data_IF_747245357001
#
_entry.id   IF_747245357001
#
_cell.length_a   1.000
_cell.length_b   1.000
_cell.length_c   1.000
_cell.angle_alpha   90.00
_cell.angle_beta   90.00
_cell.angle_gamma   90.00
#
_symmetry.space_group_name_H-M   'P 1'
#
loop_
_entity.id
_entity.type
_entity.pdbx_description
1 polymer ?
#
# COMPACT_ATOMS: atom_id res chain seq x y z
N UNK A 1 4.15 -9.01 -7.17
CA UNK A 1 4.30 -10.05 -8.29
C UNK A 1 4.67 -11.39 -8.08
N UNK A 2 4.44 -12.93 -8.34
CA UNK A 2 5.33 -13.59 -7.52
C UNK A 2 5.98 -14.45 -8.41
N UNK A 3 5.95 -14.38 -9.80
CA UNK A 3 7.63 -14.57 -10.85
C UNK A 3 8.49 -13.53 -10.52
N UNK A 4 9.81 -14.30 -10.41
CA UNK A 4 10.96 -13.73 -10.81
C UNK A 4 11.19 -12.34 -11.66
N UNK A 5 10.51 -12.85 -13.00
CA UNK A 5 10.43 -11.72 -13.83
C UNK A 5 9.43 -10.50 -13.57
N UNK A 6 8.17 -11.03 -13.06
CA UNK A 6 7.66 -9.94 -12.90
C UNK A 6 8.14 -9.02 -11.69
N UNK A 7 8.78 -9.62 -10.47
CA UNK A 7 9.00 -8.90 -9.36
C UNK A 7 10.12 -8.22 -10.15
N UNK A 8 11.24 -8.28 -11.11
CA UNK A 8 12.08 -7.49 -11.45
C UNK A 8 11.47 -6.41 -12.38
N UNK A 9 10.47 -6.60 -13.36
CA UNK A 9 9.48 -5.61 -13.92
C UNK A 9 8.95 -4.41 -13.01
N UNK A 10 9.00 -4.80 -11.86
CA UNK A 10 8.04 -3.97 -11.11
C UNK A 10 9.46 -3.30 -9.87
N UNK A 11 10.25 -3.59 -10.37
CA UNK A 11 11.86 -3.41 -8.96
C UNK A 11 11.06 -3.76 -7.72
N UNK A 12 10.94 -4.94 -7.68
CA UNK A 12 10.92 -5.50 -6.08
C UNK A 12 11.61 -6.88 -6.11
N UNK A 13 13.10 -6.81 -6.56
CA UNK A 13 13.73 -8.35 -6.33
C UNK A 13 13.19 -8.71 -5.12
N UNK A 14 12.96 -9.83 -4.79
CA UNK A 14 12.94 -10.97 -3.89
C UNK A 14 13.41 -12.18 -4.44
N UNK A 15 14.37 -13.28 -3.95
CA UNK A 15 14.29 -14.41 -4.60
C UNK A 15 13.42 -15.43 -4.15
N UNK A 16 12.52 -16.29 -4.49
CA UNK A 16 11.79 -16.96 -4.02
C UNK A 16 12.13 -17.86 -2.98
N UNK A 17 13.26 -18.13 -2.65
CA UNK A 17 13.89 -18.58 -1.30
C UNK A 17 14.15 -18.16 -0.55
N UNK A 18 14.32 -16.89 -0.57
CA UNK A 18 14.56 -15.56 0.87
C UNK A 18 13.25 -15.64 1.18
N UNK A 19 12.08 -15.39 0.73
CA UNK A 19 10.61 -15.52 1.09
C UNK A 19 10.45 -16.67 1.65
N UNK A 20 10.89 -17.80 1.02
CA UNK A 20 10.17 -19.11 1.73
C UNK A 20 11.26 -18.94 3.03
N UNK A 21 12.72 -18.92 2.94
CA UNK A 21 13.20 -18.98 3.91
C UNK A 21 12.36 -18.19 5.56
N UNK A 22 12.56 -16.70 5.02
CA UNK A 22 12.00 -15.49 5.57
C UNK A 22 11.13 -16.10 6.83
N UNK A 23 9.66 -16.78 5.27
CA UNK A 23 8.07 -17.27 6.24
C UNK A 23 8.64 -18.41 6.78
N UNK A 24 9.45 -19.10 6.77
CA UNK A 24 9.48 -20.53 6.90
C UNK A 24 10.16 -20.23 9.02
N UNK A 25 10.71 -19.47 8.94
CA UNK A 25 11.56 -18.66 10.55
C UNK A 25 10.31 -17.82 11.06
N UNK A 26 9.32 -17.20 10.27
CA UNK A 26 8.25 -16.60 11.16
C UNK A 26 7.53 -17.91 11.55
N UNK A 27 7.27 -18.77 10.95
CA UNK A 27 6.38 -19.78 11.81
C UNK A 27 6.67 -20.49 12.59
N UNK A 28 8.43 -20.95 12.28
CA UNK A 28 9.38 -21.39 13.64
C UNK A 28 9.32 -20.48 14.50
N UNK A 29 9.12 -19.41 14.91
CA UNK A 29 9.10 -18.29 16.55
C UNK A 29 7.05 -18.43 16.34
N UNK A 30 6.35 -19.34 15.91
CA UNK A 30 5.04 -19.60 17.01
C UNK A 30 3.78 -18.79 15.90
N UNK A 31 4.30 -17.88 15.42
CA UNK A 31 3.00 -17.70 14.27
C UNK A 31 2.66 -18.50 13.26
N UNK A 32 1.23 -18.19 13.49
CA UNK A 32 -0.13 -19.03 12.59
C UNK A 32 -0.39 -18.98 11.43
N UNK A 33 -0.08 -17.86 11.20
CA UNK A 33 -0.65 -17.02 10.02
C UNK A 33 0.05 -15.86 9.28
N UNK A 34 0.71 -15.67 7.71
CA UNK A 34 1.06 -14.87 6.73
C UNK A 34 0.22 -14.45 5.68
N UNK A 35 0.38 -13.18 5.71
CA UNK A 35 -0.52 -12.48 4.63
C UNK A 35 0.77 -12.05 2.96
N UNK A 36 0.33 -13.32 2.12
CA UNK A 36 1.35 -12.74 1.14
C UNK A 36 0.20 -11.99 0.02
N UNK A 37 1.04 -10.69 -0.54
CA UNK A 37 0.21 -9.51 -1.34
C UNK A 37 0.60 -9.73 -2.77
N UNK A 38 -0.30 -9.80 -3.33
CA UNK A 38 0.18 -10.05 -5.04
C UNK A 38 -0.57 -9.06 -5.59
N UNK A 39 -0.49 -8.74 -7.18
CA UNK A 39 -0.81 -8.02 -7.87
C UNK A 39 -1.24 -8.36 -9.30
N UNK A 40 -2.28 -8.66 -9.96
CA UNK A 40 -2.60 -8.83 -11.14
C UNK A 40 -2.94 -8.10 -12.37
N UNK A 41 -2.66 -7.67 -13.21
CA UNK A 41 -2.76 -6.80 -14.43
C UNK A 41 -1.52 -5.73 -15.25
N UNK A 42 -0.14 -6.60 -14.21
CA UNK A 42 0.70 -6.05 -14.03
C UNK A 42 1.25 -5.87 -15.86
N UNK A 43 2.14 -4.76 -16.18
CA UNK A 43 2.51 -4.47 -17.65
C UNK A 43 3.64 -6.21 -17.61
N UNK A 44 3.20 -6.64 -19.23
CA UNK A 44 3.66 -7.68 -19.68
C UNK A 44 3.35 -9.30 -18.98
N UNK A 45 2.30 -9.16 -18.26
CA UNK A 45 2.08 -10.82 -17.18
C UNK A 45 1.30 -11.52 -18.56
N UNK A 46 1.69 -12.59 -18.04
CA UNK A 46 1.36 -13.87 -18.75
C UNK A 46 0.76 -14.91 -17.69
N UNK A 47 -0.31 -15.71 -18.34
CA UNK A 47 -0.78 -16.24 -17.26
C UNK A 47 -0.03 -17.44 -16.72
N UNK A 48 0.99 -17.30 -16.40
CA UNK A 48 1.94 -18.36 -16.22
C UNK A 48 2.43 -17.59 -14.79
N UNK A 49 2.63 -16.14 -15.05
CA UNK A 49 3.28 -15.08 -14.08
C UNK A 49 1.85 -15.33 -13.15
N UNK A 50 0.38 -15.68 -13.24
CA UNK A 50 -0.61 -15.62 -12.13
C UNK A 50 -0.46 -16.83 -12.02
N UNK A 51 -0.31 -17.64 -12.45
CA UNK A 51 -0.05 -19.24 -11.85
C UNK A 51 0.59 -19.35 -11.10
N UNK A 52 1.98 -18.40 -11.04
CA UNK A 52 2.88 -18.74 -10.22
C UNK A 52 2.17 -18.19 -8.74
N UNK A 53 1.26 -16.80 -8.75
CA UNK A 53 1.24 -16.67 -7.28
C UNK A 53 0.24 -17.84 -6.75
N UNK A 54 -0.23 -18.65 -7.72
CA UNK A 54 -0.93 -20.16 -6.91
C UNK A 54 0.86 -21.10 -5.90
N UNK A 55 1.61 -21.40 -6.99
CA UNK A 55 2.61 -22.08 -6.96
C UNK A 55 3.97 -21.65 -5.80
N UNK A 56 3.62 -20.24 -5.58
CA UNK A 56 4.27 -20.13 -4.59
C UNK A 56 3.76 -19.95 -3.44
N UNK A 57 2.26 -19.73 -3.49
CA UNK A 57 1.74 -19.45 -1.96
C UNK A 57 1.87 -21.25 -1.31
N UNK A 58 1.68 -22.11 -2.34
CA UNK A 58 1.87 -23.68 -1.98
C UNK A 58 2.99 -24.40 -1.63
N UNK A 59 4.22 -23.28 -1.76
CA UNK A 59 5.33 -23.62 -1.68
C UNK A 59 5.63 -23.06 -0.25
N UNK A 60 5.54 -21.54 -0.32
CA UNK A 60 5.31 -21.38 1.70
C UNK A 60 4.52 -22.09 2.20
N UNK A 61 3.35 -22.04 2.24
CA UNK A 61 2.48 -23.74 3.38
C UNK A 61 3.35 -24.57 3.22
N UNK A 62 3.88 -25.47 2.00
CA UNK A 62 4.61 -26.63 2.37
C UNK A 62 5.69 -26.38 3.32
N UNK A 63 6.34 -25.21 2.97
CA UNK A 63 7.85 -24.56 3.82
C UNK A 63 7.37 -24.38 5.62
N UNK A 64 6.15 -23.80 5.65
CA UNK A 64 5.28 -23.51 6.81
C UNK A 64 5.26 -24.89 8.08
N UNK A 65 4.35 -25.22 6.98
CA UNK A 65 3.92 -26.68 7.43
C UNK A 65 4.75 -27.78 8.17
N UNK A 66 6.22 -27.85 7.44
CA UNK A 66 7.82 -28.28 8.37
C UNK A 66 8.03 -27.74 9.46
N UNK A 67 8.06 -26.69 9.87
CA UNK A 67 8.15 -26.10 10.76
C UNK A 67 6.96 -25.95 12.13
N UNK A 68 5.85 -25.38 12.14
CA UNK A 68 5.03 -25.67 12.03
C UNK A 68 3.30 -25.91 11.48
N UNK A 69 2.70 -26.82 13.05
CA UNK A 69 1.37 -27.28 12.48
C UNK A 69 0.16 -26.36 12.49
N UNK A 70 -0.54 -25.98 12.37
CA UNK A 70 -1.88 -25.02 12.23
C UNK A 70 -1.52 -24.35 10.98
N UNK A 71 0.04 -23.90 10.78
CA UNK A 71 0.13 -22.93 10.08
C UNK A 71 -0.39 -22.56 8.32
N UNK A 72 -0.96 -21.28 8.43
CA UNK A 72 -1.83 -20.99 7.19
C UNK A 72 -1.49 -19.53 6.78
N UNK A 73 -1.61 -19.13 5.25
CA UNK A 73 -1.56 -18.74 4.11
C UNK A 73 -2.80 -17.78 3.97
N UNK A 74 -2.63 -16.22 3.95
CA UNK A 74 -3.63 -16.00 3.34
C UNK A 74 -2.63 -15.12 2.26
N UNK A 75 -3.57 -15.21 0.95
CA UNK A 75 -3.21 -14.54 -0.58
C UNK A 75 -3.96 -13.90 -0.39
N UNK A 76 -3.55 -12.32 -0.57
CA UNK A 76 -4.33 -10.94 -1.07
C UNK A 76 -4.05 -10.69 -2.62
N UNK A 77 -4.52 -10.80 -3.64
CA UNK A 77 -4.86 -10.10 -4.36
C UNK A 77 -5.59 -9.02 -4.92
N UNK A 78 -4.38 -7.80 -5.63
CA UNK A 78 -5.04 -6.57 -6.14
C UNK A 78 -5.16 -6.68 -7.39
N UNK A 79 -6.04 -5.42 -8.34
CA UNK A 79 -5.75 -5.09 -9.61
C UNK A 79 -4.68 -4.42 -9.90
N UNK A 80 -3.82 -4.43 -10.44
CA UNK A 80 -2.79 -3.28 -11.12
C UNK A 80 -4.11 -1.94 -11.60
N UNK A 81 -3.72 -0.73 -10.72
CA UNK A 81 -3.90 0.74 -11.34
C UNK A 81 -2.68 1.59 -11.72
N UNK A 82 -2.72 1.41 -13.02
CA UNK A 82 -1.08 2.33 -13.52
C UNK A 82 -1.64 3.99 -12.92
N UNK A 83 -0.71 4.36 -12.59
CA UNK A 83 -0.47 5.29 -11.31
C UNK A 83 0.32 7.06 -12.17
N UNK A 84 -0.23 7.79 -12.33
CA UNK A 84 0.64 9.34 -12.45
C UNK A 84 1.53 9.37 -11.74
N UNK A 85 3.01 10.01 -12.48
CA UNK A 85 3.98 9.90 -11.52
C UNK A 85 5.23 8.69 -11.29
N UNK A 86 4.34 7.79 -12.30
CA UNK A 86 5.09 6.52 -12.24
C UNK A 86 5.84 5.84 -13.37
N UNK A 87 6.87 5.01 -14.06
CA UNK A 87 7.30 4.35 -14.87
C UNK A 87 5.90 4.06 -15.34
N UNK A 88 4.91 3.39 -15.19
CA UNK A 88 3.76 2.74 -15.61
C UNK A 88 2.78 3.65 -15.89
N UNK A 89 2.41 4.85 -16.03
CA UNK A 89 1.70 5.73 -16.27
C UNK A 89 0.90 5.81 -17.54
N UNK A 90 1.92 5.07 -18.25
CA UNK A 90 1.53 5.14 -20.18
C UNK A 90 0.69 3.94 -20.18
N UNK A 91 0.84 2.70 -19.35
CA UNK A 91 0.24 1.80 -19.48
C UNK A 91 -1.26 1.57 -19.34
N UNK A 92 -2.09 0.56 -19.99
CA UNK A 92 -3.22 0.24 -19.90
C UNK A 92 -3.38 0.31 -18.72
N UNK A 93 -5.20 -0.04 -18.23
CA UNK A 93 -5.34 -0.76 -17.45
C UNK A 93 -6.28 -2.18 -17.83
N UNK A 94 -5.90 -3.55 -17.25
CA UNK A 94 -6.45 -4.49 -17.27
C UNK A 94 -7.93 -4.59 -17.29
N UNK A 95 -8.75 -5.48 -18.39
CA UNK A 95 -10.24 -5.37 -18.54
C UNK A 95 -10.67 -6.45 -17.43
N UNK A 96 -11.91 -5.66 -17.05
CA UNK A 96 -12.66 -6.59 -15.77
C UNK A 96 -13.08 -7.79 -16.25
N UNK A 97 -13.13 -8.36 -17.64
CA UNK A 97 -12.54 -9.33 -18.26
C UNK A 97 -12.04 -10.05 -17.96
N UNK A 98 -10.55 -9.91 -18.62
CA UNK A 98 -9.65 -10.64 -18.00
C UNK A 98 -9.00 -10.64 -16.20
N UNK A 99 -9.32 -9.98 -15.93
CA UNK A 99 -9.05 -9.60 -14.26
C UNK A 99 -10.01 -10.89 -13.65
N UNK A 100 -11.49 -10.99 -14.25
CA UNK A 100 -11.90 -12.21 -14.02
C UNK A 100 -11.56 -13.46 -14.34
N UNK A 101 -10.50 -13.48 -15.90
CA UNK A 101 -10.22 -14.98 -16.04
C UNK A 101 -8.69 -15.60 -14.65
N UNK A 102 -8.41 -14.20 -14.51
CA UNK A 102 -7.05 -14.35 -13.87
C UNK A 102 -7.53 -14.91 -12.29
N UNK A 103 -8.57 -14.25 -11.85
CA UNK A 103 -9.36 -14.61 -10.44
C UNK A 103 -10.20 -15.84 -10.43
N UNK A 104 -10.30 -16.37 -11.72
CA UNK A 104 -10.79 -17.86 -11.89
C UNK A 104 -9.90 -18.56 -11.87
N UNK A 105 -8.94 -19.03 -12.63
CA UNK A 105 -7.68 -19.36 -12.46
C UNK A 105 -7.09 -19.79 -11.26
N UNK A 106 -7.44 -18.35 -9.91
CA UNK A 106 -6.43 -18.50 -8.92
C UNK A 106 -7.68 -18.60 -8.26
N UNK A 107 -8.95 -18.63 -8.27
CA UNK A 107 -9.88 -20.29 -7.29
C UNK A 107 -9.45 -21.19 -7.70
N UNK A 108 -9.66 -21.59 -9.15
CA UNK A 108 -9.37 -23.40 -9.80
C UNK A 108 -8.27 -23.70 -8.61
N UNK A 109 -7.18 -23.02 -8.25
CA UNK A 109 -6.05 -23.61 -7.38
C UNK A 109 -5.77 -23.95 -6.47
N UNK A 110 -6.33 -22.77 -5.95
CA UNK A 110 -6.11 -22.05 -4.41
C UNK A 110 -7.51 -22.66 -3.33
N UNK A 111 -8.64 -22.58 -3.87
CA UNK A 111 -9.80 -22.70 -3.12
C UNK A 111 -9.95 -24.33 -2.43
N UNK A 112 -9.52 -25.25 -3.32
CA UNK A 112 -9.21 -26.23 -3.01
C UNK A 112 -8.60 -26.56 -1.41
N UNK A 113 -7.24 -25.65 -1.34
CA UNK A 113 -6.44 -25.50 -0.35
C UNK A 113 -6.92 -25.21 0.86
N UNK A 114 -7.62 -25.93 1.62
CA UNK A 114 -8.14 -25.05 2.76
C UNK A 114 -7.03 -24.15 4.30
N UNK A 115 -5.69 -24.53 3.75
CA UNK A 115 -5.04 -23.88 4.32
C UNK A 115 -4.24 -22.12 3.80
N UNK A 116 -5.05 -22.05 2.86
CA UNK A 116 -5.01 -20.59 1.95
C UNK A 116 -6.54 -20.22 1.70
N UNK A 117 -6.26 -19.26 2.92
CA UNK A 117 -7.51 -18.07 2.77
C UNK A 117 -7.23 -17.21 1.58
N UNK A 118 -8.03 -16.92 0.65
CA UNK A 118 -7.67 -15.74 -0.75
C UNK A 118 -8.05 -15.08 -0.45
N UNK A 119 -8.12 -13.78 -0.58
CA UNK A 119 -8.74 -12.52 -0.71
C UNK A 119 -8.44 -11.84 -2.22
N UNK A 120 -9.60 -11.53 -3.24
CA UNK A 120 -9.62 -11.35 -4.17
C UNK A 120 -10.17 -9.61 -4.36
N UNK A 121 -9.72 -8.83 -5.02
CA UNK A 121 -9.78 -7.62 -4.72
C UNK A 121 -11.11 -7.37 -6.01
N UNK A 122 -12.04 -6.39 -5.75
CA UNK A 122 -13.43 -6.10 -6.57
C UNK A 122 -13.23 -5.40 -7.75
N UNK A 123 -13.18 -6.17 -9.03
CA UNK A 123 -12.87 -5.97 -9.99
C UNK A 123 -13.62 -4.27 -10.71
N UNK A 124 -15.02 -4.41 -10.40
CA UNK A 124 -16.25 -2.45 -10.50
C UNK A 124 -15.34 -1.73 -10.50
N UNK A 125 -14.79 -1.67 -8.94
CA UNK A 125 -14.35 -0.46 -8.11
C UNK A 125 -13.25 -0.41 -8.51
N UNK A 126 -12.09 -1.07 -8.66
CA UNK A 126 -10.62 -1.05 -9.44
C UNK A 126 -10.88 -0.42 -10.68
N UNK A 127 -11.48 -0.63 -11.65
CA UNK A 127 -12.05 -0.36 -12.94
C UNK A 127 -12.16 1.52 -12.79
N UNK A 128 -13.28 1.62 -11.76
CA UNK A 128 -13.12 3.32 -11.53
C UNK A 128 -12.64 3.58 -11.01
N UNK A 129 -11.29 3.36 -10.04
CA UNK A 129 -10.47 3.69 -9.41
C UNK A 129 -9.25 4.43 -10.81
N UNK A 130 -9.29 3.21 -12.23
CA UNK A 130 -8.27 4.04 -12.61
C UNK A 130 -8.86 5.19 -13.61
N UNK A 131 -10.26 5.12 -13.93
CA UNK A 131 -10.69 6.00 -14.78
C UNK A 131 -10.33 7.03 -13.74
N UNK A 132 -10.63 7.21 -12.69
CA UNK A 132 -10.36 8.58 -11.71
C UNK A 132 -9.16 8.66 -11.83
N UNK A 133 -8.11 7.98 -11.67
CA UNK A 133 -6.44 8.08 -11.02
C UNK A 133 -5.90 8.80 -12.83
N UNK A 134 -6.76 8.48 -14.00
CA UNK A 134 -5.72 8.42 -15.22
C UNK A 134 -6.47 9.22 -15.95
N UNK A 135 -8.14 9.56 -15.74
CA UNK A 135 -8.73 10.63 -16.54
C UNK A 135 -8.01 12.56 -16.52
N UNK A 136 -8.98 12.97 -17.15
CA UNK A 136 -8.41 14.45 -16.91
C UNK A 136 -9.71 16.08 -16.57
N UNK A 137 -9.34 16.53 -15.88
CA UNK A 137 -10.29 17.91 -15.67
C UNK A 137 -11.66 17.62 -16.21
N UNK A 138 -12.29 16.98 -16.91
CA UNK A 138 -13.70 16.52 -17.03
C UNK A 138 -14.34 15.79 -16.51
N UNK A 139 -13.52 14.78 -16.16
CA UNK A 139 -14.13 13.67 -14.95
C UNK A 139 -14.71 14.35 -13.62
N UNK A 140 -14.25 15.76 -13.83
CA UNK A 140 -15.18 17.09 -12.32
C UNK A 140 -16.17 16.78 -11.87
N UNK A 141 -17.32 17.16 -14.02
CA UNK A 141 -18.75 16.91 -14.49
C UNK A 141 -18.92 15.22 -13.43
N UNK A 142 -18.28 14.26 -14.38
CA UNK A 142 -18.77 12.85 -13.79
C UNK A 142 -18.87 12.88 -12.40
N UNK A 143 -17.76 13.29 -11.75
CA UNK A 143 -18.17 13.07 -10.52
C UNK A 143 -19.09 13.91 -9.63
N UNK A 144 -19.73 14.97 -10.06
CA UNK A 144 -20.55 15.36 -9.49
C UNK A 144 -21.63 15.12 -10.32
N UNK A 145 -22.04 14.28 -11.15
CA UNK A 145 -23.44 13.59 -12.03
C UNK A 145 -23.33 12.58 -10.75
N UNK A 146 -22.24 11.35 -10.98
CA UNK A 146 -22.25 10.64 -10.02
C UNK A 146 -22.85 10.72 -8.49
N UNK A 147 -22.17 11.44 -7.54
CA UNK A 147 -22.42 12.18 -6.75
C UNK A 147 -24.08 12.56 -6.57
N UNK A 148 -24.97 13.50 -7.89
CA UNK A 148 -26.11 13.67 -8.16
C UNK A 148 -27.40 12.40 -7.93
N UNK A 149 -26.74 11.19 -8.16
CA UNK A 149 -27.15 9.95 -8.47
C UNK A 149 -27.17 9.33 -7.17
N UNK A 150 -26.19 9.28 -6.50
CA UNK A 150 -26.22 9.72 -4.89
C UNK A 150 -25.21 8.05 -4.87
N UNK A 151 -24.00 8.06 -5.61
CA UNK A 151 -23.03 7.77 -5.20
C UNK A 151 -21.97 8.22 -4.21
N UNK A 152 -22.43 7.46 -3.10
CA UNK A 152 -21.35 7.64 -1.85
C UNK A 152 -20.47 6.76 -0.86
N UNK A 153 -19.42 7.06 -1.01
CA UNK A 153 -19.01 6.05 0.23
C UNK A 153 -18.42 5.25 -0.49
N UNK A 154 -18.03 4.88 -2.06
CA UNK A 154 -17.91 3.92 -3.33
C UNK A 154 -16.33 3.12 -3.39
N UNK A 155 -15.54 3.22 -2.10
CA UNK A 155 -14.91 2.89 -1.73
C UNK A 155 -14.59 1.57 -0.59
N UNK A 156 -16.20 1.32 0.16
CA UNK A 156 -16.82 0.10 0.45
C UNK A 156 -17.81 -0.68 -0.54
N UNK A 157 -17.88 -1.72 -0.47
CA UNK A 157 -18.01 -2.54 -1.81
C UNK A 157 -19.42 -2.67 -1.49
N UNK A 158 -20.06 -2.51 0.29
CA UNK A 158 -21.39 -2.48 0.71
C UNK A 158 -22.39 -0.90 -0.03
N UNK A 159 -21.52 -0.23 -0.34
CA UNK A 159 -22.10 1.53 -0.51
C UNK A 159 -21.95 1.72 -2.04
N UNK A 160 -20.78 0.88 -2.91
CA UNK A 160 -20.94 0.95 -4.12
C UNK A 160 -22.16 1.12 -4.92
N UNK A 161 -21.80 2.44 -6.05
CA UNK A 161 -22.97 1.79 -7.28
C UNK A 161 -22.97 2.90 -8.28
N UNK A 162 -22.71 1.54 -8.74
CA UNK A 162 -22.01 1.15 -10.33
C UNK A 162 -23.08 1.87 -11.43
N UNK A 163 -24.22 1.33 -10.93
CA UNK A 163 -25.10 2.26 -11.82
C UNK A 163 -25.33 3.24 -11.74
N UNK A 164 -25.03 4.33 -10.78
CA UNK A 164 -24.72 5.92 -11.00
C UNK A 164 -23.63 6.27 -11.43
N UNK A 165 -22.84 5.74 -11.52
CA UNK A 165 -21.73 5.88 -12.40
C UNK A 165 -21.48 5.46 -14.23
N UNK A 166 -22.15 4.54 -14.24
CA UNK A 166 -22.78 4.00 -15.69
C UNK A 166 -23.26 5.34 -16.07
N UNK A 167 -24.22 5.79 -15.17
CA UNK A 167 -25.62 7.02 -15.69
C UNK A 167 -24.48 8.12 -16.05
N UNK A 168 -23.42 8.41 -15.21
CA UNK A 168 -23.12 9.77 -15.06
C UNK A 168 -21.94 9.82 -16.20
N UNK A 169 -21.31 8.18 -16.61
CA UNK A 169 -20.33 8.56 -17.81
C UNK A 169 -20.96 8.64 -19.12
N UNK A 170 -22.58 8.15 -19.25
CA UNK A 170 -23.51 8.52 -20.25
C UNK A 170 -23.88 9.97 -20.37
N UNK A 171 -24.15 10.74 -19.19
CA UNK A 171 -24.72 11.75 -19.05
C UNK A 171 -23.39 12.73 -19.49
N UNK A 172 -22.11 12.67 -19.61
CA UNK A 172 -20.87 13.35 -19.56
C UNK A 172 -20.64 12.81 -20.67
N UNK A 173 -20.40 12.15 -21.53
CA UNK A 173 -19.81 12.09 -22.56
C UNK A 173 -18.37 11.82 -22.43
N UNK A 174 -17.90 10.91 -21.54
CA UNK A 174 -16.48 10.32 -21.02
C UNK A 174 -16.20 8.99 -21.44
N UNK A 175 -15.56 8.77 -22.42
CA UNK A 175 -14.89 7.80 -22.80
C UNK A 175 -14.45 7.10 -21.91
N UNK A 176 -14.66 5.88 -21.45
CA UNK A 176 -13.59 5.18 -20.38
C UNK A 176 -12.54 4.54 -20.79
N UNK A 177 -13.05 3.73 -22.16
CA UNK A 177 -11.46 2.76 -23.06
C UNK A 177 -10.78 3.77 -23.06
N UNK A 178 -10.76 5.07 -23.73
CA UNK A 178 -10.18 5.65 -23.91
C UNK A 178 -8.83 6.18 -22.97
N UNK A 179 -9.54 6.42 -21.80
CA UNK A 179 -9.06 6.56 -20.37
C UNK A 179 -8.02 5.37 -19.92
N UNK A 180 -8.77 4.13 -20.27
CA UNK A 180 -8.20 3.05 -19.83
C UNK A 180 -7.12 2.45 -20.67
N UNK A 181 -7.01 2.78 -21.73
CA UNK A 181 -6.56 2.32 -22.78
C UNK A 181 -4.58 2.85 -22.85
N UNK A 182 -3.85 1.97 -23.27
CA UNK A 182 -2.05 2.28 -23.41
C UNK A 182 -2.11 3.65 -23.97
N UNK A 183 -1.14 4.39 -23.94
CA UNK A 183 -0.97 5.92 -23.72
C UNK A 183 0.45 5.97 -24.75
N UNK A 184 0.43 6.95 -25.58
CA UNK A 184 2.46 6.84 -26.39
C UNK A 184 2.96 7.68 -25.27
N UNK A 185 4.21 7.39 -25.01
CA UNK A 185 5.57 7.72 -24.35
C UNK A 185 5.59 9.28 -24.57
N UNK A 186 5.29 9.39 -25.54
CA UNK A 186 5.17 11.13 -26.29
C UNK A 186 3.81 11.50 -26.09
N UNK A 187 3.08 11.44 -25.42
CA UNK A 187 1.45 11.29 -25.57
C UNK A 187 1.76 12.83 -24.08
N UNK A 188 0.96 13.79 -24.52
CA UNK A 188 0.36 14.88 -23.01
C UNK A 188 -0.07 14.36 -22.31
N UNK A 189 -0.15 14.22 -20.94
CA UNK A 189 -0.49 13.45 -19.98
C UNK A 189 -1.50 14.41 -19.00
N UNK A 190 -3.09 13.96 -18.12
CA UNK A 190 -3.57 14.87 -18.17
C UNK A 190 -3.16 15.76 -16.61
N UNK A 191 -2.00 15.10 -16.21
CA UNK A 191 -1.14 15.35 -14.77
C UNK A 191 0.34 15.97 -15.23
N UNK A 192 0.62 16.21 -16.60
CA UNK A 192 2.08 16.81 -17.18
C UNK A 192 2.51 18.36 -16.71
N UNK A 193 1.04 18.63 -15.84
CA UNK A 193 1.19 20.41 -15.36
C UNK A 193 1.10 19.88 -14.15
N UNK A 194 1.59 19.04 -13.16
CA UNK A 194 2.07 18.78 -11.95
C UNK A 194 3.52 18.47 -11.72
N UNK A 195 4.04 19.18 -10.78
CA UNK A 195 6.11 19.13 -10.58
C UNK A 195 5.84 17.68 -9.33
N UNK A 196 6.37 16.57 -9.67
CA UNK A 196 6.66 16.07 -8.47
C UNK A 196 7.99 15.32 -8.40
N UNK A 197 8.85 16.19 -8.66
CA UNK A 197 10.67 16.23 -8.96
C UNK A 197 11.01 15.26 -9.84
N UNK A 198 10.45 14.21 -10.00
CA UNK A 198 10.69 13.34 -10.90
C UNK A 198 10.62 13.19 -11.99
N UNK A 199 11.30 13.62 -13.32
CA UNK A 199 11.52 13.92 -14.60
C UNK A 199 10.09 13.02 -15.26
N UNK A 200 9.78 13.28 -16.23
CA UNK A 200 8.63 12.22 -17.13
C UNK A 200 10.06 11.46 -18.45
N UNK A 201 11.32 12.13 -18.41
CA UNK A 201 12.52 11.39 -18.97
C UNK A 201 12.86 9.91 -18.05
N UNK A 202 12.96 10.41 -16.85
CA UNK A 202 13.59 9.54 -15.84
C UNK A 202 12.15 8.59 -15.86
N UNK A 203 11.43 8.34 -15.92
CA UNK A 203 10.05 7.83 -15.96
C UNK A 203 9.99 6.75 -17.09
N UNK A 204 10.22 7.49 -18.11
CA UNK A 204 10.53 7.03 -19.95
C UNK A 204 11.80 5.65 -19.64
N UNK A 205 12.77 6.42 -19.31
CA UNK A 205 13.86 5.31 -18.71
C UNK A 205 13.63 4.58 -18.01
N UNK A 206 12.76 4.09 -17.14
CA UNK A 206 12.45 3.09 -16.01
C UNK A 206 11.55 1.97 -16.45
N UNK A 207 10.51 2.71 -17.62
CA UNK A 207 9.54 2.44 -18.33
C UNK A 207 10.43 1.32 -19.18
N UNK A 208 11.16 1.24 -19.79
CA UNK A 208 12.43 0.69 -21.07
C UNK A 208 12.79 -0.80 -20.26
N UNK A 209 13.69 0.07 -18.74
CA UNK A 209 14.00 -1.01 -18.01
C UNK A 209 13.23 -2.33 -17.98
N UNK A 210 11.66 -1.78 -17.15
CA UNK A 210 10.93 -2.48 -16.81
C UNK A 210 10.51 -3.36 -17.45
N UNK A 211 10.29 -3.12 -18.93
CA UNK A 211 9.59 -3.99 -20.28
C UNK A 211 10.75 -4.98 -20.52
N UNK A 212 12.40 -4.76 -20.08
CA UNK A 212 13.36 -5.52 -20.62
C UNK A 212 13.78 -6.16 -19.24
N UNK A 213 12.77 -6.27 -18.01
CA UNK A 213 12.91 -6.90 -16.93
C UNK A 213 14.33 -6.31 -16.47
N UNK A 214 14.67 -5.52 -16.32
CA UNK A 214 15.82 -4.99 -15.44
C UNK A 214 15.50 -4.32 -14.38
N UNK A 215 16.64 -4.58 -13.75
CA UNK A 215 16.38 -3.56 -12.35
C UNK A 215 17.15 -2.58 -12.10
N UNK A 216 16.35 -1.42 -11.34
CA UNK A 216 17.15 -0.27 -10.77
C UNK A 216 17.86 -0.38 -9.57
N UNK A 217 19.37 -0.35 -9.48
CA UNK A 217 20.33 -0.11 -8.10
C UNK A 217 19.72 0.85 -7.28
N UNK A 218 20.15 0.34 -6.22
CA UNK A 218 19.57 1.62 -5.05
C UNK A 218 20.36 2.71 -5.29
N UNK A 219 19.44 4.23 -5.30
CA UNK A 219 20.49 5.30 -5.54
C UNK A 219 21.29 5.58 -4.69
N UNK A 220 21.12 5.17 -3.06
CA UNK A 220 22.22 5.54 -2.51
C UNK A 220 23.57 4.69 -2.35
N UNK A 221 23.63 3.89 -3.76
CA UNK A 221 25.01 3.34 -4.04
C UNK A 221 25.38 4.46 -5.47
N UNK A 222 24.67 4.86 -6.44
CA UNK A 222 24.69 5.50 -7.61
C UNK A 222 23.40 6.29 -7.81
N UNK A 223 23.79 7.79 -8.02
CA UNK A 223 22.82 8.30 -8.41
C UNK A 223 21.90 7.92 -9.63
N UNK A 224 21.11 8.10 -9.88
CA UNK A 224 20.37 7.81 -11.45
C UNK A 224 19.76 9.31 -12.16
N UNK A 225 20.29 10.22 -11.15
CA UNK A 225 19.35 11.16 -12.05
C UNK A 225 17.83 11.71 -12.52
N UNK A 226 16.94 11.29 -11.54
CA UNK A 226 15.63 11.59 -11.40
C UNK A 226 15.15 12.38 -11.40
N UNK A 227 15.99 13.89 -11.24
CA UNK A 227 14.85 14.85 -10.93
C UNK A 227 15.38 15.64 -9.99
N UNK A 228 15.31 14.47 -8.98
CA UNK A 228 14.85 15.28 -7.35
C UNK A 228 16.45 15.78 -7.01
N UNK A 229 17.35 15.66 -7.51
CA UNK A 229 18.92 16.15 -6.71
C UNK A 229 19.05 17.15 -7.23
N UNK A 230 18.31 17.96 -8.68
CA UNK A 230 18.49 19.01 -9.28
C UNK A 230 18.19 20.33 -8.75
N UNK A 231 16.93 19.97 -7.88
CA UNK A 231 16.43 21.15 -7.36
C UNK A 231 16.69 20.86 -5.98
N UNK A 232 16.53 19.31 -5.25
CA UNK A 232 16.34 19.07 -3.78
C UNK A 232 17.84 18.57 -3.26
N UNK A 233 19.44 18.71 -3.91
CA UNK A 233 20.42 18.02 -3.79
C UNK A 233 20.75 17.19 -2.19
N UNK A 234 20.63 18.51 -1.06
CA UNK A 234 20.64 18.55 0.27
C UNK A 234 19.97 17.01 0.45
N UNK A 235 18.65 17.02 0.16
CA UNK A 235 17.88 15.81 0.47
C UNK A 235 18.35 14.48 -0.04
N UNK A 236 18.61 14.73 -1.62
CA UNK A 236 19.77 13.00 -1.67
C UNK A 236 20.68 12.69 -0.91
N UNK A 237 21.59 13.74 -0.50
CA UNK A 237 22.56 13.73 0.28
C UNK A 237 22.45 13.31 1.60
N UNK A 238 21.47 13.99 2.14
CA UNK A 238 21.09 13.44 3.50
C UNK A 238 20.54 12.12 3.31
N UNK A 239 19.73 11.65 2.71
CA UNK A 239 19.38 10.02 2.54
C UNK A 239 21.44 9.05 2.43
N UNK A 240 21.44 9.38 1.66
CA UNK A 240 22.98 8.62 1.05
C UNK A 240 23.55 8.87 2.63
N UNK A 241 24.13 9.66 3.51
CA UNK A 241 24.79 10.02 4.73
C UNK A 241 24.55 8.88 5.92
N UNK A 242 22.61 9.10 6.18
CA UNK A 242 21.83 8.72 7.07
C UNK A 242 22.05 7.05 6.63
N UNK A 243 21.82 6.90 5.36
CA UNK A 243 22.07 5.23 4.70
C UNK A 243 23.13 4.82 5.68
N UNK A 244 24.31 5.56 4.95
CA UNK A 244 26.04 4.85 5.26
C UNK A 244 26.53 5.00 6.88
N UNK A 245 25.41 5.89 7.72
CA UNK A 245 25.92 6.06 9.15
C UNK A 245 24.93 4.99 9.78
N UNK A 246 23.46 4.69 9.39
CA UNK A 246 22.63 4.11 9.80
C UNK A 246 23.35 2.65 9.65
N UNK A 247 24.17 2.33 8.48
CA UNK A 247 24.48 0.75 8.64
C UNK A 247 24.91 0.04 9.64
N UNK A 248 24.60 -0.43 10.78
CA UNK A 248 24.96 -1.25 11.74
C UNK A 248 25.40 -2.58 10.71
N UNK A 249 26.78 -2.85 11.42
CA UNK A 249 27.58 -3.83 11.40
C UNK A 249 26.95 -4.74 11.62
N UNK A 250 26.58 -6.20 10.29
CA UNK A 250 25.70 -7.11 10.74
C UNK A 250 26.31 -8.48 11.61
N UNK A 251 26.54 -8.26 12.78
CA UNK A 251 26.97 -8.68 14.17
C UNK A 251 26.11 -9.91 14.31
N UNK A 252 27.19 -10.98 14.58
CA UNK A 252 25.93 -12.17 14.43
C UNK A 252 24.95 -12.13 15.43
N UNK A 253 23.64 -12.22 14.63
CA UNK A 253 22.23 -12.15 15.49
C UNK A 253 22.13 -13.63 16.14
N UNK A 254 22.76 -13.69 17.50
CA UNK A 254 22.18 -14.54 18.73
C UNK A 254 20.94 -14.00 18.96
N UNK A 255 19.93 -15.38 18.70
CA UNK A 255 18.61 -15.26 19.23
C UNK A 255 19.14 -14.91 21.03
N UNK A 256 18.12 -13.85 21.45
CA UNK A 256 18.53 -13.52 22.87
C UNK A 256 17.44 -14.63 23.48
N UNK A 257 17.90 -15.47 24.80
CA UNK A 257 17.34 -16.25 25.08
C UNK A 257 15.76 -15.97 26.10
N UNK A 258 14.93 -16.45 25.54
CA UNK A 258 13.29 -15.81 25.32
C UNK A 258 12.86 -15.61 27.24
N UNK A 259 13.69 -14.50 27.21
CA UNK A 259 13.12 -13.95 28.09
C UNK A 259 11.88 -14.10 28.37
N UNK A 260 11.47 -14.13 30.05
CA UNK A 260 10.15 -13.65 30.44
C UNK A 260 9.71 -12.52 29.99
N UNK A 261 8.62 -12.47 29.62
CA UNK A 261 8.10 -10.66 28.78
C UNK A 261 8.10 -10.15 29.95
N UNK A 262 8.87 -9.62 30.72
CA UNK A 262 8.50 -8.55 31.95
C UNK A 262 7.97 -7.30 31.29
N UNK A 263 6.64 -6.96 31.52
CA UNK A 263 5.79 -6.09 31.27
C UNK A 263 6.81 -4.97 31.40
N UNK A 264 7.13 -4.09 30.20
CA UNK A 264 8.14 -2.97 30.18
C UNK A 264 7.88 -2.08 30.75
N UNK A 265 6.53 -1.24 31.33
CA UNK A 265 5.40 -0.66 31.89
C UNK A 265 5.16 -0.85 33.21
N UNK A 266 5.16 -0.38 34.23
CA UNK A 266 4.11 -0.06 35.33
C UNK A 266 2.90 -0.49 34.97
N UNK A 267 2.30 -1.15 36.12
CA UNK A 267 0.92 -1.23 35.62
C UNK A 267 -0.16 0.17 35.46
N UNK A 268 -1.27 0.03 34.90
CA UNK A 268 -1.63 1.36 34.96
C UNK A 268 -2.55 1.72 35.90
N UNK A 269 -2.07 2.34 37.34
CA UNK A 269 -2.64 2.55 38.81
C UNK A 269 -4.04 3.30 38.50
N UNK A 270 -4.10 4.15 37.80
CA UNK A 270 -5.18 5.20 37.50
C UNK A 270 -5.53 5.28 35.58
N UNK A 271 -7.03 5.44 35.98
CA UNK A 271 -8.17 5.84 34.45
C UNK A 271 -8.04 7.56 34.49
N UNK A 272 -7.38 8.12 33.69
CA UNK A 272 -7.78 9.95 33.86
C UNK A 272 -9.01 9.71 32.57
N UNK A 273 -9.34 11.03 32.93
CA UNK A 273 -10.34 11.31 31.54
C UNK A 273 -10.30 13.23 32.01
N UNK A 274 -9.83 13.87 31.01
CA UNK A 274 -9.46 15.24 31.42
C UNK A 274 -10.47 15.64 29.42
N UNK A 275 -10.76 16.77 29.50
CA UNK A 275 -11.49 17.98 28.86
C UNK A 275 -10.74 18.67 28.24
N UNK A 276 -10.63 19.07 26.60
CA UNK A 276 -9.61 19.43 25.87
C UNK A 276 -10.10 20.13 24.94
N UNK A 277 -9.81 21.41 24.18
CA UNK A 277 -10.33 22.28 23.44
C UNK A 277 -9.48 22.33 22.02
N UNK A 278 -10.55 22.37 20.78
CA UNK A 278 -9.29 21.85 19.71
C UNK A 278 -9.84 22.96 18.54
N UNK A 279 -9.01 24.43 19.23
CA UNK A 279 -9.31 25.75 17.93
C UNK A 279 -8.04 26.02 17.35
N UNK A 280 -8.31 27.27 16.70
CA UNK A 280 -7.28 27.82 16.10
C UNK A 280 -6.60 26.83 15.19
N UNK A 281 -5.37 26.84 14.88
CA UNK A 281 -4.77 26.10 13.36
C UNK A 281 -4.84 24.36 13.90
N UNK A 282 -5.00 23.98 15.42
CA UNK A 282 -5.26 22.74 16.19
C UNK A 282 -6.24 21.72 15.15
N UNK A 283 -7.50 23.00 15.01
CA UNK A 283 -8.23 22.47 13.61
C UNK A 283 -8.53 21.56 12.70
N UNK A 284 -7.11 21.64 12.01
CA UNK A 284 -6.61 21.23 10.50
C UNK A 284 -6.11 19.63 11.35
N UNK A 285 -5.39 19.60 12.31
CA UNK A 285 -5.23 17.64 12.58
C UNK A 285 -6.22 17.15 12.27
N UNK A 286 -5.77 16.31 11.85
CA UNK A 286 -6.92 15.30 11.53
C UNK A 286 -6.84 14.40 13.05
N UNK A 287 -7.74 12.88 13.28
CA UNK A 287 -7.91 12.87 14.33
C UNK A 287 -6.50 11.26 14.76
N UNK A 288 -5.74 11.10 13.73
CA UNK A 288 -4.39 10.40 14.18
C UNK A 288 -3.44 11.50 14.38
N UNK A 289 -3.33 12.49 13.91
CA UNK A 289 -2.39 13.92 13.92
C UNK A 289 -2.66 14.41 15.37
N UNK A 290 -4.15 14.40 15.73
CA UNK A 290 -4.31 14.89 17.41
C UNK A 290 -3.79 14.01 18.22
N UNK A 291 -3.81 12.67 18.02
CA UNK A 291 -3.14 11.64 18.95
C UNK A 291 -2.42 10.89 19.26
N UNK A 292 -1.34 11.89 17.84
CA UNK A 292 0.70 12.00 17.84
C UNK A 292 0.34 13.41 18.70
N UNK A 293 0.21 14.62 18.47
CA UNK A 293 0.40 15.40 18.78
C UNK A 293 0.09 15.11 20.71
N UNK A 294 -0.96 14.66 21.32
CA UNK A 294 -1.46 14.80 22.25
C UNK A 294 0.05 13.69 23.19
N UNK A 295 -0.03 12.83 22.03
CA UNK A 295 1.07 11.80 22.58
C UNK A 295 2.89 12.59 23.03
N UNK A 296 2.95 13.34 21.79
CA UNK A 296 4.27 14.47 22.01
C UNK A 296 4.29 14.87 22.66
N UNK A 297 2.90 15.30 23.43
CA UNK A 297 2.33 16.71 24.30
C UNK A 297 3.06 15.75 25.92
N UNK A 298 2.37 14.71 26.08
CA UNK A 298 2.95 14.32 27.55
C UNK A 298 4.31 13.53 27.76
N UNK A 299 4.97 13.36 26.54
CA UNK A 299 6.18 12.97 26.65
C UNK A 299 7.35 14.17 26.56
N UNK A 300 6.38 15.40 25.89
CA UNK A 300 7.50 16.46 26.07
C UNK A 300 7.71 17.33 27.59
N UNK A 301 6.19 16.88 28.23
CA UNK A 301 5.77 17.25 29.28
C UNK A 301 6.40 16.31 30.56
N UNK A 302 7.03 15.40 30.54
CA UNK A 302 7.39 14.03 31.30
C UNK A 302 5.99 14.07 32.08
N UNK A 303 5.12 13.27 31.26
CA UNK A 303 3.83 13.09 32.31
C UNK A 303 3.89 11.67 32.31
N UNK A 304 4.05 10.84 33.00
CA UNK A 304 3.91 9.34 33.48
C UNK A 304 2.27 8.90 32.25
N UNK A 305 2.80 8.00 31.87
CA UNK A 305 1.57 7.00 30.71
C UNK A 305 1.68 6.00 30.44
N UNK A 306 0.65 5.45 30.42
CA UNK A 306 0.73 3.92 30.48
C UNK A 306 0.54 3.45 29.15
N UNK A 307 1.01 2.45 29.06
CA UNK A 307 1.37 1.69 27.51
C UNK A 307 0.63 0.41 27.31
N UNK A 308 0.96 -0.07 25.99
CA UNK A 308 0.30 -1.08 25.33
C UNK A 308 1.45 -2.14 25.47
N UNK A 309 1.53 -3.53 26.30
CA UNK A 309 2.50 -4.50 26.33
C UNK A 309 2.92 -5.55 25.00
N UNK A 310 2.55 -5.04 23.98
CA UNK A 310 2.48 -5.41 22.46
C UNK A 310 4.00 -4.91 22.06
N UNK A 311 4.50 -5.68 20.77
CA UNK A 311 5.90 -5.47 20.51
C UNK A 311 6.31 -4.16 19.98
N UNK A 312 5.36 -3.32 19.88
CA UNK A 312 5.41 -2.21 20.11
C UNK A 312 4.40 -0.79 20.50
N UNK A 313 5.27 -0.84 21.89
CA UNK A 313 4.30 -0.20 23.08
C UNK A 313 3.70 1.15 22.92
N UNK A 314 2.40 1.23 22.41
CA UNK A 314 1.67 2.23 22.37
C UNK A 314 0.92 3.11 23.53
N UNK A 315 0.64 4.31 23.34
CA UNK A 315 0.06 4.89 24.95
C UNK A 315 -0.96 4.65 25.03
N UNK A 316 -2.13 4.48 26.23
CA UNK A 316 -3.10 3.95 26.49
C UNK A 316 -4.13 5.34 26.38
N UNK A 317 -4.09 6.12 25.17
CA UNK A 317 -4.60 7.06 24.89
C UNK A 317 -5.97 6.73 23.85
N UNK A 318 -7.10 6.89 24.76
CA UNK A 318 -8.32 7.03 23.74
C UNK A 318 -8.32 8.34 23.10
N UNK A 319 -10.09 8.60 22.80
CA UNK A 319 -10.60 9.35 22.54
C UNK A 319 -12.34 9.40 22.64
N UNK A 320 -13.25 10.29 23.13
CA UNK A 320 -14.54 9.91 23.00
C UNK A 320 -15.14 9.98 21.89
N UNK A 321 -14.34 11.02 21.16
CA UNK A 321 -15.05 11.45 19.39
C UNK A 321 -13.69 11.63 18.53
N UNK A 322 -14.03 11.64 17.49
CA UNK A 322 -13.17 11.50 16.11
C UNK A 322 -13.76 12.98 15.50
N UNK A 323 -12.96 13.99 15.96
CA UNK A 323 -13.97 15.34 15.65
C UNK A 323 -13.28 15.17 14.18
N UNK A 324 -14.34 15.83 12.88
CA UNK A 324 -13.88 15.98 11.69
C UNK A 324 -12.58 16.93 11.29
N UNK A 325 -11.61 17.24 10.85
CA UNK A 325 -10.79 17.94 10.29
C UNK A 325 -11.41 19.41 9.70
N UNK A 326 -10.72 20.31 10.17
CA UNK A 326 -11.80 21.66 9.91
C UNK A 326 -12.67 21.98 11.27
N UNK A 327 -13.45 21.33 11.88
CA UNK A 327 -14.22 21.83 13.05
C UNK A 327 -13.46 22.10 14.30
N UNK A 328 -13.60 22.62 15.26
CA UNK A 328 -13.44 23.32 16.22
C UNK A 328 -14.36 23.19 17.51
N UNK A 329 -13.89 22.90 18.67
CA UNK A 329 -14.67 22.08 19.70
C UNK A 329 -14.36 23.12 21.34
N UNK A 330 -15.12 23.61 22.50
CA UNK A 330 -14.69 23.57 23.78
C UNK A 330 -14.74 22.72 24.55
N UNK A 331 -15.00 21.53 23.84
CA UNK A 331 -15.42 19.98 25.08
C UNK A 331 -15.20 18.70 24.40
N UNK A 332 -13.61 18.47 23.89
CA UNK A 332 -13.64 17.20 23.38
C UNK A 332 -12.84 16.74 24.49
N UNK A 333 -13.39 15.29 25.24
CA UNK A 333 -13.05 14.20 25.85
C UNK A 333 -11.94 12.98 25.58
N UNK A 334 -10.77 12.77 26.29
CA UNK A 334 -9.91 11.90 26.24
C UNK A 334 -9.90 11.36 27.48
#
# INVERSE_FOLDING_TARGET
AASDRLRAVIDKWIPDEELINTTREVFRRGWESVKLYFMIGLPTETMDDVLAIATLSERVLKAGRQVNKRARIHTSVSTFVPKPHTPFQWERQVTMAEVKEKHDLLKKKLYPIRQIKVSLHDSPTSWLEGILTRGDRRLGRTIVEAWRRGARFDGWTEHFKPEAWTEAFAATGIDQDRINRRRSLEEPLPWDHIDCLVTKEYHKKEWLKAVAAGLTTDCRTACHRCGVIDEHKQLCVNQIYTARAGKKVEADWTMPPMSELTPPNPDAVMRLRFRFTKTGEIRFLSHLELQSAMTRAFRRAEIPVARSQGFNPHVKLGFATALPVGLISHGEYA
#
